data_IF_592716995873
#
_entry.id   IF_592716995873
#
_cell.length_a   1.000
_cell.length_b   1.000
_cell.length_c   1.000
_cell.angle_alpha   90.00
_cell.angle_beta   90.00
_cell.angle_gamma   90.00
#
_symmetry.space_group_name_H-M   'P 1'
#
loop_
_entity.id
_entity.type
_entity.pdbx_description
1 polymer ?
#
# COMPACT_ATOMS: atom_id res chain seq x y z
N UNK A 1 13.70 -21.52 -16.75
CA UNK A 1 13.03 -22.68 -16.50
C UNK A 1 11.79 -22.28 -15.11
N UNK A 2 11.95 -21.48 -14.16
CA UNK A 2 10.99 -20.41 -13.43
C UNK A 2 10.29 -20.17 -13.57
N UNK A 3 11.11 -19.04 -14.31
CA UNK A 3 9.71 -17.85 -14.66
C UNK A 3 8.77 -18.45 -15.90
N UNK A 4 9.16 -19.17 -16.58
CA UNK A 4 8.74 -20.17 -17.78
C UNK A 4 7.16 -20.99 -16.95
N UNK A 5 7.68 -21.28 -16.18
CA UNK A 5 6.60 -22.37 -15.51
C UNK A 5 5.27 -21.13 -14.66
N UNK A 6 5.68 -20.17 -14.04
CA UNK A 6 5.14 -18.81 -12.96
C UNK A 6 4.69 -18.56 -13.92
N UNK A 7 5.24 -17.82 -15.47
CA UNK A 7 3.94 -17.53 -16.07
C UNK A 7 2.90 -18.29 -16.96
N UNK A 8 3.32 -19.64 -17.32
CA UNK A 8 2.06 -21.09 -17.58
C UNK A 8 1.42 -21.00 -16.09
N UNK A 9 1.35 -20.50 -14.77
CA UNK A 9 0.36 -21.29 -14.07
C UNK A 9 -0.16 -19.48 -14.27
N UNK A 10 0.10 -18.31 -14.45
CA UNK A 10 -0.97 -17.19 -14.67
C UNK A 10 -2.02 -17.31 -15.58
N UNK A 11 -1.62 -18.04 -17.15
CA UNK A 11 -2.03 -18.12 -17.92
C UNK A 11 -3.76 -18.99 -18.02
N UNK A 12 -3.07 -20.29 -17.25
CA UNK A 12 -4.15 -20.72 -16.76
C UNK A 12 -5.16 -20.64 -15.63
N UNK A 13 -4.63 -19.22 -15.20
CA UNK A 13 -5.02 -18.92 -14.33
C UNK A 13 -6.24 -17.72 -14.36
N UNK A 14 -5.60 -17.34 -15.84
CA UNK A 14 -6.45 -16.14 -16.29
C UNK A 14 -7.90 -17.13 -17.41
N UNK A 15 -7.26 -17.95 -17.48
CA UNK A 15 -8.51 -18.47 -18.38
C UNK A 15 -9.65 -19.27 -17.66
N UNK A 16 -9.18 -19.85 -16.44
CA UNK A 16 -10.28 -20.48 -15.21
C UNK A 16 -11.20 -19.22 -14.66
N UNK A 17 -10.43 -17.78 -14.88
CA UNK A 17 -11.11 -16.54 -14.22
C UNK A 17 -12.08 -16.28 -15.10
N UNK A 18 -11.60 -15.99 -16.19
CA UNK A 18 -12.57 -15.48 -17.22
C UNK A 18 -13.69 -16.67 -17.50
N UNK A 19 -13.17 -17.70 -17.82
CA UNK A 19 -15.04 -19.08 -17.52
C UNK A 19 -15.50 -18.51 -16.45
N UNK A 20 -15.04 -17.76 -15.77
CA UNK A 20 -15.82 -18.01 -13.93
C UNK A 20 -16.65 -16.55 -14.35
N UNK A 21 -15.96 -15.47 -15.12
CA UNK A 21 -16.45 -13.89 -14.74
C UNK A 21 -17.65 -14.08 -16.78
N UNK A 22 -17.74 -14.98 -17.37
CA UNK A 22 -18.51 -14.98 -18.59
C UNK A 22 -20.06 -15.81 -17.80
N UNK A 23 -19.84 -16.54 -16.47
CA UNK A 23 -21.27 -17.41 -15.88
C UNK A 23 -21.55 -15.93 -15.08
N UNK A 24 -20.77 -15.34 -14.58
CA UNK A 24 -20.90 -14.19 -13.60
C UNK A 24 -19.93 -12.99 -13.47
N UNK A 25 -20.82 -12.01 -14.57
CA UNK A 25 -19.47 -11.27 -15.11
C UNK A 25 -19.61 -9.97 -13.94
N UNK A 26 -20.51 -9.80 -13.32
CA UNK A 26 -20.50 -8.52 -12.11
C UNK A 26 -20.19 -8.98 -10.38
N UNK A 27 -19.49 -10.47 -10.53
CA UNK A 27 -19.15 -10.69 -9.11
C UNK A 27 -18.00 -9.62 -8.66
N UNK A 28 -17.81 -9.24 -8.08
CA UNK A 28 -16.51 -8.18 -7.53
C UNK A 28 -15.61 -9.35 -7.10
N UNK A 29 -15.33 -10.50 -6.58
CA UNK A 29 -14.49 -11.16 -5.64
C UNK A 29 -13.60 -12.08 -7.10
N UNK A 30 -14.52 -12.14 -8.32
CA UNK A 30 -14.07 -12.72 -9.65
C UNK A 30 -12.81 -11.30 -9.95
N UNK A 31 -13.40 -10.63 -10.19
CA UNK A 31 -12.83 -9.38 -10.68
C UNK A 31 -11.38 -8.58 -10.15
N UNK A 32 -11.78 -8.85 -8.51
CA UNK A 32 -10.93 -8.25 -7.69
C UNK A 32 -9.65 -9.19 -8.26
N UNK A 33 -9.89 -10.86 -8.23
CA UNK A 33 -8.61 -12.16 -8.28
C UNK A 33 -8.54 -11.54 -9.56
N UNK A 34 -9.40 -11.54 -10.91
CA UNK A 34 -8.62 -11.37 -11.81
C UNK A 34 -7.49 -9.72 -12.26
N UNK A 35 -7.98 -9.00 -11.52
CA UNK A 35 -6.71 -7.78 -10.99
C UNK A 35 -6.10 -7.99 -10.56
N UNK A 36 -5.17 -9.12 -9.66
CA UNK A 36 -4.47 -9.40 -9.11
C UNK A 36 -4.10 -10.34 -9.95
N UNK A 37 -4.20 -11.41 -10.29
CA UNK A 37 -3.54 -12.34 -11.49
C UNK A 37 -3.18 -11.17 -12.62
N UNK A 38 -3.55 -10.27 -12.91
CA UNK A 38 -2.99 -9.60 -14.19
C UNK A 38 -1.95 -8.73 -13.64
N UNK A 39 -1.78 -8.41 -12.41
CA UNK A 39 -0.94 -7.58 -11.64
C UNK A 39 0.56 -8.46 -11.25
N UNK A 40 -0.26 -9.51 -10.88
CA UNK A 40 1.47 -10.64 -10.34
C UNK A 40 2.21 -11.17 -11.63
N UNK A 41 0.85 -11.14 -12.91
CA UNK A 41 1.83 -11.36 -14.54
C UNK A 41 2.51 -10.23 -14.94
N UNK A 42 2.10 -8.88 -14.25
CA UNK A 42 2.91 -7.69 -14.70
C UNK A 42 1.98 -7.53 -16.03
N UNK A 43 0.79 -7.29 -16.26
CA UNK A 43 -0.22 -6.97 -17.27
C UNK A 43 -0.66 -5.90 -16.63
N UNK A 44 -0.11 -4.99 -16.16
CA UNK A 44 -0.10 -3.97 -15.28
C UNK A 44 -0.99 -2.82 -16.10
N UNK A 45 -1.08 -2.44 -17.48
CA UNK A 45 -2.11 -2.12 -18.33
C UNK A 45 -3.43 -2.63 -17.95
N UNK A 46 -4.12 -3.46 -18.40
CA UNK A 46 -5.06 -4.65 -18.26
C UNK A 46 -5.64 -4.37 -17.02
N UNK A 47 -4.55 -4.63 -16.20
CA UNK A 47 -4.95 -4.51 -14.63
C UNK A 47 -5.48 -3.10 -14.43
N UNK A 48 -5.24 -2.01 -14.79
CA UNK A 48 -5.55 -0.28 -14.19
C UNK A 48 -6.72 -0.46 -15.37
N UNK A 49 -7.09 -0.83 -16.30
CA UNK A 49 -8.19 -0.79 -17.02
C UNK A 49 -9.54 -1.80 -16.01
N UNK A 50 -8.93 -2.72 -16.10
CA UNK A 50 -10.11 -3.43 -14.95
C UNK A 50 -10.48 -2.89 -13.77
N UNK A 51 -9.67 -2.49 -13.09
CA UNK A 51 -9.56 -1.92 -11.62
C UNK A 51 -10.41 -0.41 -11.50
N UNK A 52 -9.62 0.05 -12.75
CA UNK A 52 -10.95 1.36 -12.72
C UNK A 52 -12.41 1.44 -13.58
N UNK A 53 -12.79 0.35 -14.32
CA UNK A 53 -14.38 -0.08 -14.43
C UNK A 53 -14.79 -0.74 -13.51
N UNK A 54 -14.16 -1.31 -12.71
CA UNK A 54 -14.95 -2.05 -11.22
C UNK A 54 -15.11 -0.75 -10.23
N UNK A 55 -13.78 0.48 -10.24
CA UNK A 55 -14.35 1.18 -9.30
C UNK A 55 -15.15 2.67 -9.93
N UNK A 56 -15.78 2.56 -11.32
CA UNK A 56 -16.58 3.16 -11.25
C UNK A 56 -18.38 2.91 -10.88
N UNK A 57 -18.09 1.36 -11.08
CA UNK A 57 -19.56 0.56 -10.54
C UNK A 57 -19.59 0.91 -8.77
N UNK A 58 -18.17 0.38 -8.13
CA UNK A 58 -18.13 0.61 -6.96
C UNK A 58 -16.92 1.80 -6.48
N UNK A 59 -17.30 3.37 -6.11
CA UNK A 59 -16.26 3.94 -5.85
C UNK A 59 -15.22 3.84 -4.60
N UNK A 60 -16.23 3.82 -3.69
CA UNK A 60 -15.61 3.32 -2.57
C UNK A 60 -15.27 2.06 -1.81
N UNK A 61 -14.90 0.94 -2.69
CA UNK A 61 -14.98 -0.29 -2.42
C UNK A 61 -12.88 0.02 -2.40
N UNK A 62 -13.13 -0.28 -0.70
CA UNK A 62 -11.55 -0.43 -0.59
C UNK A 62 -10.63 -1.60 -0.94
N UNK A 63 -10.83 -2.68 -0.99
CA UNK A 63 -10.21 -3.65 -1.77
C UNK A 63 -9.57 -2.82 -2.89
N UNK A 64 -10.56 -2.55 -4.11
CA UNK A 64 -9.98 -2.06 -5.38
C UNK A 64 -9.37 -0.89 -5.30
N UNK A 65 -9.50 -0.32 -4.42
CA UNK A 65 -8.35 1.34 -4.14
C UNK A 65 -6.78 0.62 -3.67
N UNK A 66 -7.14 -0.02 -3.13
CA UNK A 66 -5.48 -0.94 -2.79
C UNK A 66 -5.24 -1.25 -3.86
N UNK A 67 -5.85 -2.47 -4.77
CA UNK A 67 -5.22 -2.93 -6.12
C UNK A 67 -5.09 -1.94 -7.18
N UNK A 68 -5.59 -1.18 -7.23
CA UNK A 68 -5.34 0.36 -7.97
C UNK A 68 -4.09 0.91 -8.00
N UNK A 69 -3.87 0.87 -6.32
CA UNK A 69 -2.50 1.40 -6.11
C UNK A 69 -0.96 0.64 -6.01
N UNK A 70 -1.24 -0.68 -6.09
CA UNK A 70 -0.35 -1.34 -6.27
C UNK A 70 -0.31 -1.84 -7.71
N UNK A 71 -1.07 -1.87 -8.76
CA UNK A 71 -1.24 -1.56 -10.03
C UNK A 71 -0.58 -0.17 -10.74
N UNK A 72 -0.66 0.56 -10.27
CA UNK A 72 0.02 1.92 -10.39
C UNK A 72 1.65 1.71 -9.99
N UNK A 73 1.67 1.32 -8.77
CA UNK A 73 3.49 1.16 -8.30
C UNK A 73 3.69 0.56 -9.64
N UNK A 74 3.48 -0.75 -10.20
CA UNK A 74 3.96 -1.55 -10.85
C UNK A 74 4.27 -1.03 -12.34
N UNK A 75 3.51 0.08 -12.64
CA UNK A 75 3.43 0.68 -13.96
C UNK A 75 4.56 2.31 -13.75
N UNK A 76 4.72 2.17 -12.40
CA UNK A 76 5.52 3.19 -12.14
C UNK A 76 5.36 4.85 -12.02
N UNK A 77 4.05 4.75 -11.82
CA UNK A 77 3.24 5.70 -11.39
C UNK A 77 2.87 6.08 -10.20
N UNK A 78 4.01 6.08 -9.54
CA UNK A 78 4.69 6.13 -7.52
C UNK A 78 3.59 7.28 -7.32
N UNK A 79 3.86 8.65 -7.59
CA UNK A 79 3.48 9.18 -7.15
C UNK A 79 1.54 9.58 -7.08
N UNK A 80 0.67 8.72 -8.15
CA UNK A 80 -0.34 8.93 -8.41
C UNK A 80 -0.71 7.87 -7.16
N UNK A 81 -0.14 6.15 -7.20
CA UNK A 81 -0.31 5.81 -6.14
C UNK A 81 0.23 5.86 -4.67
N UNK A 82 0.82 7.02 -4.57
CA UNK A 82 1.19 7.76 -3.04
C UNK A 82 -0.14 8.81 -3.20
N UNK A 83 -0.35 9.23 -3.86
CA UNK A 83 -1.83 9.79 -3.23
C UNK A 83 -3.26 9.11 -3.07
N UNK A 84 -3.33 8.09 -4.02
CA UNK A 84 -4.66 7.23 -3.68
C UNK A 84 -4.05 6.50 -2.31
N UNK A 85 -3.15 6.56 -1.47
CA UNK A 85 -3.14 5.87 -0.08
C UNK A 85 -2.83 6.53 0.51
N UNK A 86 -2.90 8.25 0.53
CA UNK A 86 -2.72 9.16 1.51
C UNK A 86 -4.03 9.37 1.51
N UNK A 87 -5.08 9.69 0.61
CA UNK A 87 -6.48 9.87 0.64
C UNK A 87 -7.20 8.39 1.79
N UNK A 88 -6.53 7.19 1.04
CA UNK A 88 -7.60 6.42 1.97
C UNK A 88 -6.90 5.99 3.34
N UNK A 89 -6.02 6.83 4.03
CA UNK A 89 -5.14 6.92 5.15
C UNK A 89 -6.25 8.37 5.92
N UNK A 90 -6.67 8.56 5.41
CA UNK A 90 -7.72 10.14 5.93
C UNK A 90 -9.04 9.05 6.52
N UNK A 91 -9.34 7.95 6.33
CA UNK A 91 -10.46 7.41 6.57
C UNK A 91 -10.09 5.98 7.06
N UNK A 92 -8.97 5.57 7.33
CA UNK A 92 -8.61 4.33 7.39
C UNK A 92 -7.13 4.07 8.21
N UNK A 93 -6.85 5.11 8.59
CA UNK A 93 -5.25 5.26 9.19
C UNK A 93 -5.05 4.33 10.38
N UNK A 94 -5.99 3.14 10.84
CA UNK A 94 -5.58 1.85 11.61
C UNK A 94 -5.45 0.69 11.35
N UNK A 95 -5.59 0.66 9.99
CA UNK A 95 -4.71 -0.40 9.35
C UNK A 95 -3.09 -0.60 8.86
N UNK A 96 -2.59 -1.24 8.95
CA UNK A 96 -1.09 -1.13 9.20
C UNK A 96 -0.81 -1.71 7.90
N UNK A 97 -1.33 -2.58 6.44
CA UNK A 97 -1.10 -2.75 5.60
C UNK A 97 -0.79 -1.54 4.92
N UNK A 98 -1.80 -0.56 4.92
CA UNK A 98 -1.93 0.64 4.13
C UNK A 98 -0.29 1.23 4.28
N UNK A 99 0.02 1.95 5.55
CA UNK A 99 1.27 2.52 5.98
C UNK A 99 2.23 1.58 5.61
N UNK A 100 2.36 0.09 5.31
CA UNK A 100 3.37 -0.19 4.89
C UNK A 100 3.08 -0.59 3.47
N UNK A 101 2.05 -0.49 2.84
CA UNK A 101 2.20 -0.07 1.42
C UNK A 101 2.06 1.22 1.09
N UNK A 102 2.14 2.22 1.78
CA UNK A 102 2.95 3.63 1.70
C UNK A 102 4.04 3.72 2.01
N UNK A 103 4.91 3.09 2.94
CA UNK A 103 6.24 2.72 3.01
C UNK A 103 6.99 2.91 1.67
N UNK A 104 6.55 1.39 1.40
CA UNK A 104 7.02 1.00 0.05
C UNK A 104 6.84 2.14 -0.93
N UNK A 105 5.89 2.23 -1.51
CA UNK A 105 5.86 3.10 -2.52
C UNK A 105 6.56 4.52 -2.38
N UNK A 106 7.09 4.85 -1.09
CA UNK A 106 7.48 6.26 -1.06
C UNK A 106 9.12 5.73 -1.04
N UNK A 107 9.47 4.65 -0.48
CA UNK A 107 10.86 4.19 -0.72
C UNK A 107 11.31 4.26 -2.25
N UNK A 108 10.40 3.66 -3.10
CA UNK A 108 10.22 3.85 -4.98
C UNK A 108 10.67 5.74 -5.05
N UNK A 109 9.64 6.06 -4.53
CA UNK A 109 10.09 7.79 -4.71
C UNK A 109 11.16 8.20 -4.36
N UNK A 110 11.75 7.81 -3.93
CA UNK A 110 12.96 8.53 -2.73
C UNK A 110 12.91 9.04 -1.82
N UNK A 111 11.74 9.01 -1.67
CA UNK A 111 11.09 9.62 -0.29
C UNK A 111 11.60 9.13 0.98
N UNK A 112 12.67 9.47 1.37
CA UNK A 112 13.53 8.79 2.81
C UNK A 112 12.66 8.99 4.02
N UNK A 113 12.57 10.30 4.39
CA UNK A 113 12.09 11.18 5.03
C UNK A 113 10.22 10.11 5.73
N UNK A 114 9.67 10.36 4.21
CA UNK A 114 8.25 9.65 4.51
C UNK A 114 8.12 7.83 4.78
N UNK A 115 9.39 7.32 3.88
CA UNK A 115 9.43 6.30 4.13
C UNK A 115 9.50 5.52 5.46
N UNK A 116 10.20 6.33 6.71
CA UNK A 116 10.86 6.28 7.65
C UNK A 116 9.02 6.60 8.48
N UNK A 117 8.46 7.62 8.43
CA UNK A 117 7.10 8.06 9.14
C UNK A 117 6.54 6.94 8.96
N UNK A 118 6.29 6.58 7.68
CA UNK A 118 4.74 5.30 6.74
C UNK A 118 5.85 4.17 7.59
N UNK A 119 6.79 3.88 8.26
CA UNK A 119 7.08 2.60 9.06
C UNK A 119 7.00 2.69 10.30
N UNK A 120 7.32 3.47 11.09
CA UNK A 120 6.92 4.36 12.10
C UNK A 120 5.39 3.76 12.79
N UNK A 121 4.75 4.18 11.58
CA UNK A 121 3.43 4.15 12.07
C UNK A 121 2.61 2.49 12.04
N UNK A 122 3.42 2.01 10.70
CA UNK A 122 3.08 0.78 10.80
C UNK A 122 3.34 -0.22 11.96
N UNK A 123 4.81 0.01 12.82
CA UNK A 123 5.20 -0.76 13.44
C UNK A 123 4.26 -0.23 14.88
N UNK A 124 3.94 0.94 15.29
CA UNK A 124 3.06 1.67 16.22
C UNK A 124 1.80 1.00 16.36
N UNK A 125 0.97 0.51 15.01
CA UNK A 125 -0.05 -0.70 15.03
C UNK A 125 -0.19 -1.80 15.59
N UNK A 126 1.06 -2.38 15.20
CA UNK A 126 1.41 -3.49 15.57
C UNK A 126 2.40 -3.73 16.76
N UNK A 127 1.90 -2.90 17.21
CA UNK A 127 2.58 -2.70 19.33
C UNK A 127 4.43 -2.43 19.10
N UNK A 128 4.51 -2.55 17.81
CA UNK A 128 6.64 -2.54 17.91
C UNK A 128 6.78 -0.88 18.59
N UNK A 129 6.80 -0.65 19.54
CA UNK A 129 7.18 0.88 19.96
C UNK A 129 8.49 0.79 19.93
N UNK A 130 9.42 -0.08 20.16
CA UNK A 130 10.91 0.01 19.69
C UNK A 130 11.18 0.53 18.43
N UNK A 131 10.82 -0.58 17.79
CA UNK A 131 11.05 -0.05 16.01
C UNK A 131 10.21 1.25 15.79
N UNK A 132 9.48 0.97 16.08
CA UNK A 132 8.56 2.70 15.72
C UNK A 132 9.66 4.04 16.38
N UNK A 133 10.05 3.61 17.33
CA UNK A 133 10.94 4.92 17.72
C UNK A 133 12.05 4.90 16.88
N UNK A 134 12.49 4.22 16.64
CA UNK A 134 13.96 3.91 15.88
C UNK A 134 13.83 4.40 14.49
N UNK A 135 12.38 4.39 14.05
CA UNK A 135 11.70 4.59 12.18
C UNK A 135 11.33 6.28 12.53
N UNK A 136 11.33 6.26 13.55
CA UNK A 136 10.89 8.25 13.77
C UNK A 136 12.28 8.60 14.05
N UNK A 137 13.27 8.71 14.78
CA UNK A 137 14.42 9.14 14.80
C UNK A 137 15.20 9.19 13.79
N UNK A 138 15.18 8.23 12.76
CA UNK A 138 15.71 8.59 11.34
C UNK A 138 14.50 9.46 10.39
N UNK A 139 13.64 9.31 10.26
CA UNK A 139 13.15 10.24 9.99
C UNK A 139 12.89 12.06 10.43
N UNK A 140 13.00 12.12 11.66
CA UNK A 140 13.52 13.04 12.40
C UNK A 140 14.65 13.90 12.02
N UNK A 141 15.79 13.23 11.92
CA UNK A 141 17.25 13.63 11.35
C UNK A 141 17.26 13.98 10.14
N UNK A 142 15.89 13.56 8.86
CA UNK A 142 15.80 13.63 7.90
C UNK A 142 14.97 15.12 7.48
N UNK A 143 14.37 15.65 8.74
CA UNK A 143 13.48 16.57 8.38
C UNK A 143 13.85 18.04 9.33
N UNK A 144 15.25 17.94 9.20
CA UNK A 144 15.66 19.28 10.02
C UNK A 144 15.23 20.44 8.72
N UNK A 145 15.19 20.63 7.98
CA UNK A 145 14.98 21.39 7.31
C UNK A 145 13.54 22.06 7.05
N UNK A 146 12.34 20.99 7.88
CA UNK A 146 10.96 21.31 8.09
C UNK A 146 10.63 21.28 9.33
N UNK A 147 10.69 22.55 10.08
CA UNK A 147 9.67 22.58 11.06
C UNK A 147 8.93 21.97 11.72
N UNK A 148 7.88 21.87 10.95
CA UNK A 148 6.30 21.56 10.99
C UNK A 148 6.66 20.06 10.96
N UNK A 149 7.06 19.49 10.20
CA UNK A 149 7.79 18.32 10.39
C UNK A 149 8.35 17.34 11.45
N UNK A 150 9.26 17.94 11.62
CA UNK A 150 10.34 18.01 12.66
C UNK A 150 9.41 18.02 14.22
N UNK A 151 8.38 19.41 13.82
CA UNK A 151 7.58 18.85 15.71
C UNK A 151 6.76 17.77 15.63
N UNK A 152 6.07 17.66 14.80
CA UNK A 152 5.42 16.26 14.85
C UNK A 152 5.95 15.18 15.04
N UNK A 153 7.04 14.77 14.07
CA UNK A 153 7.82 13.65 14.86
C UNK A 153 8.40 13.77 16.26
N UNK A 154 8.87 14.76 16.63
CA UNK A 154 9.05 14.85 18.12
C UNK A 154 8.29 14.75 18.81
N UNK A 155 6.71 14.97 18.56
CA UNK A 155 5.71 14.72 19.46
C UNK A 155 5.43 13.48 20.04
N UNK A 156 5.32 12.75 18.63
CA UNK A 156 5.24 11.12 18.63
C UNK A 156 6.22 10.56 19.40
N UNK A 157 7.65 11.00 19.21
CA UNK A 157 8.82 9.94 20.18
C UNK A 157 8.78 10.22 21.20
N UNK A 158 8.07 11.66 21.78
CA UNK A 158 7.64 11.73 23.19
C UNK A 158 6.41 10.94 23.74
N UNK A 159 5.46 10.78 23.23
CA UNK A 159 4.27 9.89 23.24
C UNK A 159 4.66 8.38 23.39
N UNK A 160 5.70 8.10 22.49
CA UNK A 160 6.04 6.12 22.33
C UNK A 160 6.77 6.27 23.74
N UNK A 161 7.66 7.23 23.93
CA UNK A 161 8.65 7.42 24.96
C UNK A 161 8.53 6.69 26.20
N UNK A 162 6.96 7.98 26.38
CA UNK A 162 5.81 7.52 27.79
C UNK A 162 5.08 6.87 28.11
N UNK A 163 4.83 5.91 26.93
CA UNK A 163 4.44 4.33 26.67
C UNK A 163 5.16 3.50 26.61
N UNK A 164 6.34 3.36 26.93
CA UNK A 164 7.48 2.41 27.16
C UNK A 164 7.50 2.55 28.06
N UNK A 165 8.14 3.97 29.17
CA UNK A 165 8.66 3.93 30.10
C UNK A 165 6.88 3.57 31.25
N UNK A 166 5.68 3.61 31.58
CA UNK A 166 4.78 2.81 31.59
C UNK A 166 4.69 1.37 31.68
N UNK A 167 5.02 0.87 31.12
CA UNK A 167 5.27 -0.80 31.15
C UNK A 167 6.51 -1.02 32.15
N UNK A 168 7.35 -0.57 32.41
CA UNK A 168 7.96 -1.15 33.32
C UNK A 168 7.53 -0.61 34.74
#
# INVERSE_FOLDING_TARGET
SRALSLNGRFEESLIQINELLDMYPKNLILNTTKIEILRESKKYEEALILVNEQLEISPKNYPLTIEKARVLRGLEKTIAAEEILRDTLLRRNSDPSLWFLLSEIQKDNLNVAGYHQSRAEYFILLGQNERALNELQFALKLSQGNFQTFEIIMTKINNLREKLNKRI
#
